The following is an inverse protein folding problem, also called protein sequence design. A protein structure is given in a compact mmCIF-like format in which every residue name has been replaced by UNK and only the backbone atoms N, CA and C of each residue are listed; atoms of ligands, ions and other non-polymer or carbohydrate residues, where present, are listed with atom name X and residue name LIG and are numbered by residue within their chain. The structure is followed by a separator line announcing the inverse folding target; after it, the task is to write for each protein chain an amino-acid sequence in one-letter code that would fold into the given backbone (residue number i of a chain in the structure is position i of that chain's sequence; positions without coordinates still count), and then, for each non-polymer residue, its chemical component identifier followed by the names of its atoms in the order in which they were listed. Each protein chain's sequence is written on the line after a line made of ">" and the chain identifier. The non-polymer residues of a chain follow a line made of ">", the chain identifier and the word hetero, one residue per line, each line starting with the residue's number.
data_IF_697422230399
#
_entry.id   IF_697422230399
#
_cell.length_a   1.000
_cell.length_b   1.000
_cell.length_c   1.000
_cell.angle_alpha   90.00
_cell.angle_beta   90.00
_cell.angle_gamma   90.00
#
_symmetry.space_group_name_H-M   'P 1'
#
loop_
_entity.id
_entity.type
_entity.pdbx_description
1 polymer ?
#
# COMPACT_ATOMS: atom_id res chain seq x y z
N UNK A 1 -30.40 13.65 -14.05
CA UNK A 1 -29.53 12.98 -13.16
C UNK A 1 -30.34 11.39 -12.91
N UNK A 2 -30.55 10.44 -13.36
CA UNK A 2 -31.15 9.36 -13.64
C UNK A 2 -30.98 8.55 -12.82
N UNK A 3 -32.39 7.78 -12.03
CA UNK A 3 -31.96 6.77 -11.39
C UNK A 3 -31.19 5.76 -11.24
N UNK A 4 -30.66 5.11 -12.54
CA UNK A 4 -29.36 4.47 -12.84
C UNK A 4 -28.18 4.32 -12.30
N UNK A 5 -28.04 6.09 -12.78
CA UNK A 5 -26.50 6.53 -12.38
C UNK A 5 -26.18 6.57 -11.30
N UNK A 6 -27.48 7.29 -10.44
CA UNK A 6 -27.10 7.30 -8.69
C UNK A 6 -26.79 5.88 -8.18
N UNK A 7 -27.68 4.38 -8.74
CA UNK A 7 -27.38 3.58 -8.07
C UNK A 7 -25.93 3.10 -8.41
N UNK A 8 -25.87 3.27 -9.65
CA UNK A 8 -24.58 2.60 -9.94
C UNK A 8 -23.20 3.31 -9.44
N UNK A 9 -23.75 4.65 -8.96
CA UNK A 9 -22.70 5.00 -8.64
C UNK A 9 -22.62 4.66 -7.02
N UNK A 10 -23.49 4.31 -6.50
CA UNK A 10 -23.78 3.50 -5.11
C UNK A 10 -22.78 2.32 -4.96
N UNK A 11 -23.08 1.89 -6.01
CA UNK A 11 -22.77 0.30 -5.66
C UNK A 11 -21.06 0.36 -6.66
N UNK A 12 -20.52 1.29 -7.53
CA UNK A 12 -19.07 1.35 -7.19
C UNK A 12 -17.86 1.73 -5.50
N UNK A 13 -19.24 2.99 -5.32
CA UNK A 13 -18.54 3.21 -3.95
C UNK A 13 -18.80 2.07 -2.45
N UNK A 14 -19.79 1.09 -2.97
CA UNK A 14 -19.50 0.26 -2.08
C UNK A 14 -18.87 -1.05 -2.34
N UNK A 15 -18.32 -1.14 -3.72
CA UNK A 15 -17.62 -2.15 -4.12
C UNK A 15 -15.83 -1.37 -4.01
N UNK A 16 -16.02 -0.35 -3.44
CA UNK A 16 -14.15 0.30 -3.19
C UNK A 16 -14.03 -0.02 -1.80
N UNK A 17 -15.36 0.80 -1.09
CA UNK A 17 -15.02 0.29 0.47
C UNK A 17 -15.35 -0.87 0.90
N UNK A 18 -15.75 -2.33 -0.02
CA UNK A 18 -15.62 -3.44 -0.01
C UNK A 18 -13.82 -3.65 0.00
N UNK A 19 -13.48 -3.78 -1.31
CA UNK A 19 -11.89 -3.67 -1.33
C UNK A 19 -11.12 -2.99 -0.25
N UNK A 20 -11.04 -1.88 0.14
CA UNK A 20 -10.75 -1.04 1.37
C UNK A 20 -11.18 -1.86 2.58
N UNK A 21 -11.47 -2.51 2.85
CA UNK A 21 -12.20 -3.38 4.71
C UNK A 21 -11.18 -4.45 4.18
N UNK A 22 -11.53 -4.80 2.67
CA UNK A 22 -10.57 -6.56 2.79
C UNK A 22 -9.19 -6.46 3.09
N UNK A 23 -8.70 -5.18 1.96
CA UNK A 23 -6.75 -4.82 2.25
C UNK A 23 -7.00 -4.15 3.85
N UNK A 24 -7.77 -3.38 4.72
CA UNK A 24 -7.54 -3.65 6.03
C UNK A 24 -7.70 -4.74 6.92
N UNK A 25 -8.42 -5.63 6.78
CA UNK A 25 -8.48 -7.01 7.30
C UNK A 25 -7.48 -7.88 7.11
N UNK A 26 -6.67 -7.66 5.95
CA UNK A 26 -5.37 -8.58 5.58
C UNK A 26 -3.95 -7.70 6.13
N UNK A 27 -3.99 -6.44 6.35
CA UNK A 27 -3.10 -5.85 7.14
C UNK A 27 -3.63 -6.20 8.61
N UNK A 28 -4.00 -6.16 8.86
CA UNK A 28 -4.45 -7.03 10.58
C UNK A 28 -3.97 -8.60 10.77
N UNK A 29 -4.29 -9.23 9.61
CA UNK A 29 -4.05 -10.95 9.47
C UNK A 29 -2.66 -10.98 9.50
N UNK A 30 -1.42 -10.50 8.59
CA UNK A 30 0.04 -10.11 8.39
C UNK A 30 0.43 -9.51 9.48
N UNK A 31 -0.47 -8.61 10.91
CA UNK A 31 0.49 -8.15 11.90
C UNK A 31 -0.65 -8.47 13.10
N UNK A 32 -0.81 -9.80 13.44
CA UNK A 32 -1.79 -10.55 14.43
C UNK A 32 -0.87 -10.39 16.02
N UNK A 33 0.36 -9.78 16.00
CA UNK A 33 1.10 -9.85 17.02
C UNK A 33 0.96 -8.77 17.89
N UNK A 34 -0.09 -7.97 17.75
CA UNK A 34 -0.86 -6.41 17.90
C UNK A 34 -2.01 -5.97 17.79
N UNK A 35 -2.37 -5.26 18.80
CA UNK A 35 -3.68 -4.74 18.48
C UNK A 35 -3.71 -3.11 17.87
N UNK A 36 -4.36 -2.84 16.94
CA UNK A 36 -4.21 -1.36 16.28
C UNK A 36 -4.37 -0.67 17.65
N UNK A 37 -5.59 -0.50 18.11
CA UNK A 37 -6.34 -0.01 18.91
C UNK A 37 -5.02 0.12 20.34
N UNK A 38 -4.80 -0.73 20.93
CA UNK A 38 -3.62 -0.55 21.79
C UNK A 38 -3.07 0.26 21.47
N UNK A 39 -2.16 0.15 20.45
CA UNK A 39 -0.95 1.22 19.80
C UNK A 39 -0.94 2.41 19.18
N UNK A 40 -2.00 2.94 18.98
CA UNK A 40 -3.25 3.98 18.58
C UNK A 40 -3.56 4.82 19.48
N UNK A 41 -4.30 4.05 20.65
CA UNK A 41 -5.02 5.21 21.71
C UNK A 41 -4.85 4.95 23.27
N UNK A 42 -3.94 3.18 23.49
CA UNK A 42 -3.57 3.46 24.76
C UNK A 42 -1.85 3.82 24.76
N UNK A 43 -1.62 3.41 23.80
CA UNK A 43 0.30 4.11 23.83
C UNK A 43 0.60 5.14 23.07
N UNK A 44 -0.36 5.98 22.64
CA UNK A 44 -0.05 6.94 21.01
C UNK A 44 0.81 6.89 20.71
N UNK A 45 1.15 5.84 19.88
CA UNK A 45 2.23 5.31 19.18
C UNK A 45 2.40 6.01 17.68
N UNK A 46 2.09 7.10 17.34
CA UNK A 46 2.72 7.82 16.12
C UNK A 46 3.68 6.89 15.08
N UNK A 47 4.60 6.26 15.33
CA UNK A 47 5.52 5.66 14.43
C UNK A 47 4.08 4.65 13.94
N UNK A 48 3.62 4.11 14.55
CA UNK A 48 2.46 2.89 14.23
C UNK A 48 1.42 3.51 13.08
N UNK A 49 1.18 4.99 13.73
CA UNK A 49 -0.09 5.46 13.01
C UNK A 49 0.64 6.11 11.95
N UNK A 50 1.83 6.37 11.56
CA UNK A 50 2.67 6.82 10.44
C UNK A 50 2.31 5.32 9.27
N UNK A 51 2.76 4.54 9.64
CA UNK A 51 2.55 2.90 9.06
C UNK A 51 1.40 2.81 8.27
N UNK A 52 0.26 2.69 9.70
CA UNK A 52 -1.18 2.42 9.12
C UNK A 52 -1.52 3.48 8.22
N UNK A 53 -1.41 4.75 8.70
CA UNK A 53 -1.77 5.56 7.01
C UNK A 53 -0.84 5.49 5.89
N UNK A 54 0.15 5.60 5.99
CA UNK A 54 0.96 5.19 4.63
C UNK A 54 -0.16 4.14 3.39
N UNK A 55 -0.08 3.20 4.38
CA UNK A 55 -0.84 1.79 4.20
C UNK A 55 -2.54 1.78 3.51
N UNK A 56 -2.75 2.69 4.15
CA UNK A 56 -4.20 3.36 3.61
C UNK A 56 -4.39 4.19 2.71
N UNK A 57 -3.40 5.33 2.32
CA UNK A 57 -3.10 5.88 2.00
C UNK A 57 -2.26 5.19 -0.25
N UNK A 58 -1.86 4.30 0.44
CA UNK A 58 -0.87 3.52 -0.97
C UNK A 58 -2.35 2.63 -0.90
N UNK A 59 -3.17 1.58 -0.20
CA UNK A 59 -4.40 1.03 -0.97
C UNK A 59 -5.35 2.09 -1.65
N UNK A 60 -5.09 3.32 -1.31
CA UNK A 60 -6.59 4.51 -2.09
C UNK A 60 -6.01 4.83 -3.37
N UNK A 61 -4.88 4.89 -3.28
CA UNK A 61 -4.00 4.75 -4.71
C UNK A 61 -4.23 3.64 -5.75
N UNK A 62 -4.05 2.47 -4.96
CA UNK A 62 -3.93 1.13 -5.71
C UNK A 62 -5.93 1.05 -5.88
N UNK A 63 -6.42 1.39 -5.61
CA UNK A 63 -8.26 1.46 -5.55
C UNK A 63 -8.57 2.38 -6.74
N UNK A 64 -7.79 3.24 -6.62
CA UNK A 64 -7.71 4.61 -7.37
C UNK A 64 -7.00 4.21 -8.91
N UNK A 65 -6.52 3.37 -8.81
CA UNK A 65 -6.17 2.98 -10.80
C UNK A 65 -7.15 2.03 -11.00
N UNK A 66 -7.24 0.99 -10.39
CA UNK A 66 -8.67 0.19 -10.82
C UNK A 66 -9.50 0.86 -11.57
N UNK A 67 -10.21 2.22 -10.64
CA UNK A 67 -11.66 2.79 -11.02
C UNK A 67 -11.35 3.74 -11.99
N UNK A 68 -9.92 4.00 -12.29
CA UNK A 68 -9.36 5.16 -13.28
C UNK A 68 -9.30 4.22 -14.65
N UNK A 69 -9.59 3.11 -15.24
CA UNK A 69 -9.38 2.43 -16.42
C UNK A 69 -11.21 2.74 -16.92
N UNK A 70 -10.93 2.31 -18.70
CA UNK A 70 -12.23 2.37 -19.33
C UNK A 70 -13.25 2.08 -18.47
N UNK A 71 -14.84 2.10 -18.51
CA UNK A 71 -15.61 1.70 -17.83
C UNK A 71 -16.35 0.71 -19.17
N UNK A 72 -16.78 -0.63 -18.93
CA UNK A 72 -17.10 -1.54 -20.10
C UNK A 72 -18.55 -1.99 -19.92
N UNK A 73 -18.77 -1.28 -18.23
CA UNK A 73 -20.22 -1.68 -17.88
C UNK A 73 -20.19 -2.16 -16.28
N UNK A 74 -21.18 -1.78 -15.49
CA UNK A 74 -21.12 -2.41 -14.00
C UNK A 74 -20.62 -3.26 -13.78
N UNK A 75 -21.16 -4.72 -14.57
CA UNK A 75 -20.28 -6.02 -14.08
C UNK A 75 -19.40 -6.29 -14.46
N UNK A 76 -18.99 -5.92 -15.53
CA UNK A 76 -17.61 -6.34 -15.70
C UNK A 76 -16.40 -5.22 -15.16
N UNK A 77 -16.76 -3.96 -14.79
CA UNK A 77 -16.15 -2.90 -13.84
C UNK A 77 -16.11 -3.70 -12.40
N UNK A 78 -17.02 -4.60 -11.95
CA UNK A 78 -17.40 -5.11 -10.40
C UNK A 78 -16.48 -6.22 -10.88
N UNK A 79 -16.28 -6.98 -11.79
CA UNK A 79 -15.43 -8.15 -11.79
C UNK A 79 -13.39 -7.81 -11.94
N UNK A 80 -13.51 -6.37 -12.71
CA UNK A 80 -12.47 -5.70 -12.39
C UNK A 80 -11.61 -5.50 -11.29
N UNK A 81 -12.59 -5.01 -10.55
CA UNK A 81 -12.36 -4.27 -8.90
C UNK A 81 -12.32 -5.69 -7.80
N UNK A 82 -12.72 -6.79 -8.27
CA UNK A 82 -12.44 -8.18 -7.44
C UNK A 82 -11.24 -8.50 -7.68
N UNK A 83 -10.67 -8.60 -9.04
CA UNK A 83 -9.39 -8.75 -9.78
C UNK A 83 -8.21 -8.11 -8.96
N UNK A 84 -8.52 -7.32 -10.10
CA UNK A 84 -7.38 -6.04 -9.44
C UNK A 84 -7.31 -5.47 -8.21
N UNK A 85 -8.43 -5.39 -7.46
CA UNK A 85 -8.26 -5.02 -5.80
C UNK A 85 -8.02 -5.94 -5.52
N UNK A 86 -7.78 -7.50 -5.60
CA UNK A 86 -7.04 -8.38 -4.85
C UNK A 86 -5.52 -8.28 -5.15
N UNK A 87 -5.63 -8.15 -6.77
CA UNK A 87 -4.34 -8.24 -7.27
C UNK A 87 -3.45 -6.93 -6.05
N UNK A 88 -4.16 -5.54 -5.90
CA UNK A 88 -3.68 -4.59 -5.52
C UNK A 88 -3.04 -4.81 -3.84
N UNK A 89 -3.96 -5.62 -3.14
CA UNK A 89 -3.89 -5.54 -1.84
C UNK A 89 -2.71 -6.23 -1.46
N UNK A 90 -2.59 -7.60 -2.61
CA UNK A 90 -1.72 -8.89 -2.07
C UNK A 90 -0.39 -7.93 -2.38
N UNK A 91 -0.17 -7.39 -3.70
CA UNK A 91 1.32 -6.53 -4.29
C UNK A 91 1.67 -5.43 -3.64
N UNK A 92 0.70 -5.02 -2.74
CA UNK A 92 1.26 -3.86 -1.49
C UNK A 92 1.62 -4.91 -0.47
N UNK A 93 1.16 -5.32 0.10
CA UNK A 93 1.65 -6.56 1.33
C UNK A 93 2.67 -6.91 0.76
N UNK A 94 2.86 -7.44 -0.64
CA UNK A 94 4.53 -8.02 -0.98
C UNK A 94 5.53 -6.93 -0.84
N UNK A 95 5.27 -5.91 -1.20
CA UNK A 95 5.91 -4.61 -1.30
C UNK A 95 6.68 -4.30 -0.01
N UNK A 96 6.23 -4.30 0.92
CA UNK A 96 6.05 -4.18 2.53
C UNK A 96 7.06 -5.52 2.95
N UNK A 97 6.67 -7.01 2.61
CA UNK A 97 7.76 -7.59 2.51
C UNK A 97 9.43 -7.46 2.24
N UNK A 98 9.48 -7.18 0.88
CA UNK A 98 10.23 -6.96 -0.20
C UNK A 98 10.96 -5.57 0.34
N UNK A 99 10.55 -4.86 0.85
CA UNK A 99 11.32 -3.09 1.41
C UNK A 99 11.98 -3.42 2.52
N UNK A 100 11.05 -3.70 3.53
CA UNK A 100 11.25 -4.57 4.85
C UNK A 100 12.87 -5.72 5.02
N UNK A 101 13.17 -6.48 3.58
CA UNK A 101 14.05 -7.29 3.61
C UNK A 101 15.08 -6.55 2.54
N UNK A 102 15.37 -5.75 1.91
CA UNK A 102 16.07 -5.29 1.05
C UNK A 102 16.33 -3.47 1.32
N UNK A 103 15.73 -2.64 2.09
CA UNK A 103 15.87 -1.62 2.32
C UNK A 103 15.78 -1.30 3.49
N UNK A 104 15.16 -1.79 4.56
CA UNK A 104 15.28 -1.86 5.97
C UNK A 104 15.88 -3.02 6.79
N UNK A 105 16.64 -3.83 5.99
CA UNK A 105 17.13 -5.38 6.22
C UNK A 105 18.16 -5.17 7.48
N UNK A 106 18.73 -3.67 8.29
CA UNK A 106 19.55 -3.60 9.38
C UNK A 106 18.40 -3.28 10.70
N UNK A 107 17.16 -3.46 10.03
CA UNK A 107 16.03 -3.13 11.31
C UNK A 107 15.30 -4.47 11.68
N UNK A 108 14.97 -4.33 13.25
CA UNK A 108 13.70 -5.15 13.34
C UNK A 108 13.21 -4.28 13.16
N UNK A 109 11.66 -3.93 11.95
CA UNK A 109 11.27 -2.99 12.19
C UNK A 109 9.71 -2.84 12.59
N UNK A 110 9.51 -4.51 13.60
CA UNK A 110 8.86 -4.45 14.56
C UNK A 110 9.29 -3.78 15.96
N UNK A 111 10.33 -4.44 16.13
CA UNK A 111 10.99 -3.69 17.59
C UNK A 111 11.01 -2.03 17.24
N UNK A 112 11.56 -1.75 16.23
CA UNK A 112 11.42 0.00 15.70
C UNK A 112 10.36 0.84 15.85
N UNK A 113 9.34 -0.18 15.23
CA UNK A 113 7.46 0.99 15.70
C UNK A 113 6.91 0.27 16.96
N UNK A 114 7.12 -0.41 17.36
CA UNK A 114 6.28 -1.29 18.25
C UNK A 114 6.37 -0.79 19.60
N UNK A 115 8.31 -1.05 19.66
CA UNK A 115 8.88 -1.32 20.95
C UNK A 115 9.49 0.86 21.29
N UNK A 116 10.37 0.70 19.89
CA UNK A 116 11.27 2.03 20.34
C UNK A 116 10.24 3.28 19.65
N UNK A 117 9.00 3.16 19.26
CA UNK A 117 8.08 4.46 18.95
C UNK A 117 8.79 4.71 17.72
N UNK A 118 10.02 4.31 16.85
CA UNK A 118 10.47 5.42 16.21
C UNK A 118 9.85 5.54 15.11
N UNK A 119 9.60 7.58 14.88
CA UNK A 119 9.17 7.76 14.13
C UNK A 119 9.83 7.96 12.76
N UNK A 120 10.95 8.14 12.95
CA UNK A 120 12.06 7.95 11.45
C UNK A 120 11.59 6.98 10.19
N UNK A 121 11.40 5.56 11.49
CA UNK A 121 11.37 4.27 10.70
C UNK A 121 9.72 4.16 9.94
N UNK A 122 8.55 4.77 10.97
CA UNK A 122 7.46 4.94 10.58
C UNK A 122 7.42 6.19 9.58
N UNK A 123 8.22 6.55 8.89
CA UNK A 123 7.91 8.02 8.26
C UNK A 123 7.93 7.24 6.96
N UNK A 124 9.54 6.47 6.75
CA UNK A 124 10.25 5.61 5.85
C UNK A 124 8.90 4.15 5.22
N UNK A 125 8.59 3.62 6.26
CA UNK A 125 7.15 2.95 6.21
C UNK A 125 6.14 3.36 5.05
N UNK A 126 5.71 4.62 5.73
CA UNK A 126 4.79 5.66 5.32
C UNK A 126 4.93 5.77 3.33
N UNK A 127 6.06 5.93 3.52
CA UNK A 127 6.11 6.80 2.12
C UNK A 127 6.47 4.81 1.37
N UNK A 128 7.08 4.35 2.02
CA UNK A 128 7.36 2.72 1.15
C UNK A 128 5.91 2.54 0.48
N UNK A 129 4.84 2.68 1.63
CA UNK A 129 3.39 2.21 1.31
C UNK A 129 2.50 3.09 -0.09
N UNK A 130 3.22 4.62 0.13
CA UNK A 130 2.48 5.71 -0.55
C UNK A 130 3.28 5.58 -2.15
N UNK A 131 4.12 5.10 -1.93
CA UNK A 131 4.99 5.40 -3.18
C UNK A 131 4.75 3.62 -4.33
N UNK A 132 4.48 2.86 -3.20
CA UNK A 132 4.09 1.35 -4.23
C UNK A 132 2.61 1.05 -4.52
N UNK A 133 1.80 2.22 -3.94
CA UNK A 133 0.37 2.74 -4.53
C UNK A 133 0.12 3.63 -5.25
N UNK A 134 1.14 4.15 -5.22
CA UNK A 134 0.92 4.83 -6.41
C UNK A 134 1.86 4.26 -8.17
N UNK A 135 2.83 3.21 -7.43
CA UNK A 135 2.98 2.57 -9.05
C UNK A 135 1.64 1.60 -9.19
N UNK A 136 1.37 0.96 -8.04
CA UNK A 136 0.27 0.08 -8.29
C UNK A 136 -0.82 1.37 -9.23
N UNK A 137 -1.80 1.74 -9.08
CA UNK A 137 -2.04 3.12 -9.73
C UNK A 137 -1.82 3.45 -11.18
N UNK A 138 -0.43 3.63 -11.07
CA UNK A 138 0.26 3.72 -12.76
C UNK A 138 0.08 2.48 -13.54
N UNK A 139 0.66 1.20 -13.06
CA UNK A 139 0.55 -0.35 -13.49
C UNK A 139 -1.02 -0.63 -13.82
N UNK A 140 -1.84 0.50 -13.14
CA UNK A 140 -3.42 -0.30 -13.67
C UNK A 140 -3.95 0.38 -14.34
N UNK A 141 -3.56 1.78 -14.12
CA UNK A 141 -3.70 3.00 -14.60
C UNK A 141 -4.23 2.51 -16.75
N UNK A 142 -5.70 3.05 -17.83
CA UNK A 142 -5.27 2.72 -18.65
C UNK A 142 -5.54 1.43 -19.33
N UNK A 143 -5.90 2.18 -20.69
CA UNK A 143 -6.37 1.23 -21.56
C UNK A 143 -5.37 -0.27 -21.54
N UNK A 144 -6.07 -1.73 -21.86
CA UNK A 144 -4.96 -2.44 -21.66
C UNK A 144 -4.50 -2.89 -20.71
N UNK A 145 -4.39 -2.76 -19.47
CA UNK A 145 -3.40 -3.38 -18.05
C UNK A 145 -4.54 -4.83 -17.93
N UNK A 146 -3.04 -5.16 -18.18
CA UNK A 146 -3.13 -7.09 -17.64
C UNK A 146 -3.03 -7.48 -16.31
N UNK A 147 -3.42 -8.53 -15.84
CA UNK A 147 -2.53 -9.07 -14.32
C UNK A 147 -0.88 -8.51 -15.25
N UNK A 148 -0.69 -9.45 -16.13
CA UNK A 148 0.98 -9.67 -16.22
C UNK A 148 1.63 -8.22 -16.70
N UNK A 149 0.99 -7.04 -16.69
CA UNK A 149 1.16 -5.73 -17.55
C UNK A 149 1.14 -5.05 -16.01
N UNK A 150 0.34 -5.05 -14.76
CA UNK A 150 0.62 -4.76 -13.74
C UNK A 150 2.01 -5.27 -12.88
N UNK A 151 1.75 -6.78 -12.83
CA UNK A 151 2.84 -7.49 -12.07
C UNK A 151 4.70 -7.06 -12.84
N UNK A 152 4.31 -6.91 -13.68
CA UNK A 152 5.89 -6.49 -14.20
C UNK A 152 5.92 -4.99 -14.35
N UNK A 153 5.50 -3.89 -14.04
CA UNK A 153 5.84 -2.59 -13.63
C UNK A 153 5.23 -2.34 -12.34
N UNK A 154 4.47 -3.53 -11.20
CA UNK A 154 5.07 -2.99 -10.04
C UNK A 154 6.40 -3.67 -9.50
N UNK A 155 7.15 -5.15 -10.20
CA UNK A 155 8.05 -5.48 -10.38
C UNK A 155 9.46 -4.29 -10.44
N UNK A 156 9.41 -3.59 -12.04
CA UNK A 156 10.20 -2.61 -12.04
C UNK A 156 10.05 -1.47 -10.81
N UNK A 157 8.83 -0.91 -10.48
CA UNK A 157 9.01 -0.09 -9.53
C UNK A 157 9.64 -0.42 -8.35
N UNK A 158 9.34 -1.73 -7.54
CA UNK A 158 9.78 -2.29 -6.90
C UNK A 158 11.85 -2.14 -7.10
N UNK A 159 12.02 -2.59 -8.01
CA UNK A 159 13.48 -2.26 -8.19
C UNK A 159 14.14 -1.11 -8.00
N UNK A 160 13.71 0.01 -8.57
CA UNK A 160 13.95 1.03 -8.62
C UNK A 160 13.55 1.82 -6.95
N UNK A 161 12.58 1.45 -6.51
CA UNK A 161 12.34 1.75 -4.97
C UNK A 161 13.66 1.11 -3.87
N UNK A 162 14.14 -0.09 -4.36
CA UNK A 162 15.36 -0.78 -3.91
C UNK A 162 16.71 0.15 -4.20
N UNK A 163 16.88 0.11 -5.23
CA UNK A 163 17.90 1.03 -5.64
C UNK A 163 17.88 2.31 -5.50
N UNK A 164 17.25 3.03 -5.13
CA UNK A 164 17.00 4.19 -4.80
C UNK A 164 17.84 4.28 -3.14
N UNK A 165 16.95 3.55 -2.29
CA UNK A 165 17.20 3.22 -1.34
C UNK A 165 18.29 3.28 -0.85
N UNK A 166 19.04 1.88 -1.46
CA UNK A 166 20.44 1.30 -1.29
C UNK A 166 21.39 2.83 -1.98
N UNK A 167 20.60 2.96 -2.68
CA UNK A 167 21.87 4.41 -3.38
C UNK A 167 22.34 5.18 -2.44
N UNK A 168 21.05 6.11 -1.98
CA UNK A 168 20.45 7.03 -0.66
C UNK A 168 21.87 6.42 0.31
N UNK A 169 21.65 5.29 0.59
CA UNK A 169 22.34 5.10 2.13
C UNK A 169 24.69 5.05 1.68
N UNK A 170 24.71 4.67 -0.13
CA UNK A 170 25.69 4.04 -0.20
C UNK A 170 26.63 6.03 0.07
N UNK A 171 25.23 6.85 -0.71
CA UNK A 171 26.08 8.60 -0.90
C UNK A 171 26.35 9.55 0.56
N UNK A 172 25.50 8.89 1.49
CA UNK A 172 25.26 9.49 2.67
C UNK A 172 26.49 9.08 3.62
N UNK A 173 27.27 10.51 4.02
CA UNK A 173 28.71 9.85 4.44
C UNK A 173 28.27 9.91 6.15
N UNK A 174 26.83 9.17 6.63
CA UNK A 174 26.72 8.66 7.88
C UNK A 174 25.88 7.51 7.82
N UNK A 175 25.62 6.60 8.33
CA UNK A 175 25.07 5.67 8.73
C UNK A 175 23.84 5.82 9.49
N UNK A 176 22.74 6.30 7.74
CA UNK A 176 21.26 6.46 8.23
C UNK A 176 20.64 5.13 9.22
N UNK A 177 21.06 4.24 9.13
CA UNK A 177 20.83 3.47 10.45
C UNK A 177 20.83 3.43 12.08
N UNK A 178 21.95 4.55 12.15
CA UNK A 178 22.29 5.00 13.52
C UNK A 178 20.94 6.33 13.96
N UNK A 179 20.18 7.03 12.68
CA UNK A 179 19.85 8.30 12.56
C UNK A 179 18.41 8.06 12.43
N UNK A 180 17.76 6.78 12.02
CA UNK A 180 16.14 6.54 11.76
C UNK A 180 15.63 5.64 13.16
#
# INVERSE_FOLDING_TARGET
>A
MDLDHILSSLIYLSACFAVFVAGHMVFVLFRRSYSIKAELVEKDNTAFALVLCGYYLGLTFAIGGVIAGPSLGLEDDLIDMLIYGSLAIILLNLSALINDRFILSEFNIKKEILQDKNCGTGVVEFAIFVATGLNIYGALYGQGGSIFTAIVFWLIGQAVLVFIGKYYNLITHYNIHDHI
#
